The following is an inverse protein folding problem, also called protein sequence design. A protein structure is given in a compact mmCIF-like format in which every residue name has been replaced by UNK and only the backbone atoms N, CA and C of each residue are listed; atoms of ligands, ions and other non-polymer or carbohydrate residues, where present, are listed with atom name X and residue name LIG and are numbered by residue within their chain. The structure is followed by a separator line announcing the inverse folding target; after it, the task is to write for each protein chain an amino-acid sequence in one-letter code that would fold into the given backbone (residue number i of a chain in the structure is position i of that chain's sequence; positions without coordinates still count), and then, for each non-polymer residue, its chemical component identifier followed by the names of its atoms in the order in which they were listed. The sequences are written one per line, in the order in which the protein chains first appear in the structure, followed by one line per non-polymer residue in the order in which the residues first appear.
data_IF_677189267925
#
_entry.id   IF_677189267925
#
_cell.length_a   1.000
_cell.length_b   1.000
_cell.length_c   1.000
_cell.angle_alpha   90.00
_cell.angle_beta   90.00
_cell.angle_gamma   90.00
#
_symmetry.space_group_name_H-M   'P 1'
#
loop_
_entity.id
_entity.type
_entity.pdbx_description
1 polymer ?
#
# COMPACT_ATOMS: atom_id res chain seq x y z
N UNK A 1 4.33 57.88 6.61
CA UNK A 1 3.28 56.25 7.04
C UNK A 1 3.99 54.92 7.42
N UNK A 2 3.51 54.73 8.22
CA UNK A 2 4.39 53.50 8.98
C UNK A 2 3.60 52.51 8.94
N UNK A 3 4.16 51.05 8.43
CA UNK A 3 3.65 50.17 7.62
C UNK A 3 3.19 49.15 8.98
N UNK A 4 2.52 48.72 9.04
CA UNK A 4 2.22 47.53 10.13
C UNK A 4 2.39 46.39 9.37
N UNK A 5 4.02 45.91 9.35
CA UNK A 5 4.08 44.69 9.23
C UNK A 5 3.39 43.57 10.04
N UNK A 6 2.18 42.37 9.80
CA UNK A 6 1.46 41.39 10.07
C UNK A 6 2.49 39.95 9.75
N UNK A 7 2.91 39.95 11.03
CA UNK A 7 3.36 39.01 11.36
C UNK A 7 2.50 37.41 11.45
N UNK A 8 2.37 36.63 10.32
CA UNK A 8 1.57 35.69 10.43
C UNK A 8 2.50 34.61 10.92
N UNK A 9 2.22 34.19 11.74
CA UNK A 9 2.76 33.04 13.37
C UNK A 9 2.19 32.27 12.90
N UNK A 10 2.63 31.32 11.69
CA UNK A 10 2.62 29.58 11.68
C UNK A 10 2.79 28.88 12.71
N UNK A 11 1.84 28.84 13.39
CA UNK A 11 1.81 27.61 14.40
C UNK A 11 1.78 26.21 13.74
N UNK A 12 3.32 25.69 13.90
CA UNK A 12 3.79 24.56 13.61
C UNK A 12 3.11 23.59 14.96
N UNK A 13 1.83 22.91 14.85
CA UNK A 13 1.16 21.74 15.84
C UNK A 13 1.82 20.81 15.06
N UNK A 14 3.03 20.17 16.30
CA UNK A 14 2.97 19.17 16.81
C UNK A 14 2.54 18.35 17.46
N UNK A 15 2.74 17.11 16.56
CA UNK A 15 1.23 16.01 16.82
C UNK A 15 2.18 14.89 18.22
N UNK A 16 1.63 15.20 19.53
CA UNK A 16 2.45 14.90 20.71
C UNK A 16 1.78 13.39 20.55
N UNK A 17 2.66 12.46 20.01
CA UNK A 17 2.77 11.12 20.39
C UNK A 17 2.80 10.66 21.58
N UNK A 18 1.65 10.06 22.36
CA UNK A 18 1.69 9.69 23.78
C UNK A 18 2.21 8.20 23.87
N UNK A 19 3.97 8.50 24.13
CA UNK A 19 4.88 7.01 24.36
C UNK A 19 4.58 6.41 25.69
N UNK A 20 3.63 5.76 26.09
CA UNK A 20 3.46 5.21 27.52
C UNK A 20 3.22 3.46 27.54
N UNK A 21 4.25 2.86 27.61
CA UNK A 21 3.99 1.53 27.21
C UNK A 21 5.51 0.70 27.38
N UNK A 22 6.12 0.48 28.66
CA UNK A 22 7.39 -0.33 28.91
C UNK A 22 6.35 -1.52 29.11
N UNK A 23 7.21 -2.35 28.36
CA UNK A 23 6.51 -4.00 28.68
C UNK A 23 7.96 -4.83 28.93
N UNK A 24 8.82 -4.95 29.80
CA UNK A 24 9.65 -5.98 29.87
C UNK A 24 9.55 -7.15 30.23
N UNK A 25 9.37 -8.15 28.85
CA UNK A 25 8.78 -9.93 28.95
C UNK A 25 10.59 -10.50 28.62
N UNK A 26 11.07 -10.64 29.64
CA UNK A 26 12.39 -11.95 29.65
C UNK A 26 11.92 -13.13 29.64
N UNK A 27 11.63 -13.68 28.77
CA UNK A 27 11.49 -15.26 29.14
C UNK A 27 12.65 -16.24 28.02
N UNK A 28 13.14 -16.73 28.60
CA UNK A 28 14.21 -17.83 28.25
C UNK A 28 13.36 -18.99 28.41
N UNK A 29 13.63 -19.84 27.23
CA UNK A 29 13.34 -21.27 27.03
C UNK A 29 13.88 -21.89 25.54
N UNK A 30 14.90 -22.61 25.99
CA UNK A 30 15.44 -22.89 24.89
C UNK A 30 15.82 -24.89 25.79
N UNK A 31 15.88 -25.69 24.99
CA UNK A 31 15.63 -25.99 23.55
C UNK A 31 14.81 -27.52 23.27
N UNK A 32 14.62 -28.43 22.43
CA UNK A 32 15.61 -29.14 21.96
C UNK A 32 16.04 -29.35 20.28
N UNK A 33 17.21 -29.92 19.57
CA UNK A 33 17.33 -30.04 18.14
C UNK A 33 16.35 -31.32 17.32
N UNK A 34 16.57 -30.92 15.99
CA UNK A 34 16.38 -32.12 14.82
C UNK A 34 15.78 -33.52 14.80
N UNK A 35 14.79 -33.00 13.55
CA UNK A 35 15.33 -34.34 12.46
C UNK A 35 14.92 -34.37 11.53
N UNK A 36 16.51 -34.76 10.56
CA UNK A 36 16.04 -34.79 9.64
C UNK A 36 15.63 -35.65 8.31
N UNK A 37 14.68 -35.10 7.05
CA UNK A 37 13.96 -36.00 6.37
C UNK A 37 14.48 -35.78 4.92
N UNK A 38 15.49 -36.45 4.36
CA UNK A 38 15.70 -36.30 2.69
C UNK A 38 14.84 -37.01 2.11
N UNK A 39 14.16 -36.65 0.88
CA UNK A 39 12.97 -37.53 0.16
C UNK A 39 13.28 -36.74 -1.56
N UNK A 40 13.90 -37.09 -2.00
CA UNK A 40 14.37 -37.17 -3.61
C UNK A 40 12.38 -37.14 -4.40
N UNK A 41 11.84 -35.83 -4.70
CA UNK A 41 10.39 -36.06 -5.81
C UNK A 41 11.04 -35.67 -7.01
N UNK A 42 11.23 -36.54 -8.20
CA UNK A 42 11.27 -35.59 -9.55
C UNK A 42 10.41 -36.10 -10.60
N UNK A 43 9.63 -34.99 -11.05
CA UNK A 43 8.34 -35.05 -11.36
C UNK A 43 7.92 -33.98 -12.45
N UNK A 44 9.14 -33.93 -13.77
CA UNK A 44 8.72 -33.84 -15.02
C UNK A 44 7.80 -33.28 -15.55
N UNK A 45 8.44 -32.13 -16.07
CA UNK A 45 7.30 -31.73 -17.84
C UNK A 45 6.32 -31.61 -17.59
N UNK A 46 5.49 -30.14 -18.23
CA UNK A 46 5.83 -29.53 -19.71
C UNK A 46 5.45 -28.22 -19.89
N UNK A 47 6.79 -27.96 -20.83
CA UNK A 47 6.40 -26.44 -21.11
C UNK A 47 5.58 -26.42 -22.51
N UNK A 48 4.98 -25.43 -22.06
CA UNK A 48 3.49 -25.06 -23.45
C UNK A 48 4.07 -23.57 -23.96
N UNK A 49 4.44 -24.24 -25.35
CA UNK A 49 4.89 -22.74 -26.10
C UNK A 49 3.37 -22.24 -26.27
N UNK A 50 3.06 -21.07 -26.26
CA UNK A 50 2.31 -20.01 -26.90
C UNK A 50 2.54 -19.30 -28.41
N UNK A 51 2.78 -19.47 -29.33
CA UNK A 51 2.70 -18.36 -30.18
C UNK A 51 1.72 -18.14 -30.54
N UNK A 52 1.74 -16.73 -30.42
CA UNK A 52 0.28 -15.86 -30.75
C UNK A 52 0.43 -14.80 -31.35
N UNK A 53 0.93 -14.89 -32.70
CA UNK A 53 0.95 -13.47 -33.52
C UNK A 53 -0.48 -13.32 -34.05
N UNK A 54 -1.31 -12.34 -33.78
CA UNK A 54 -1.85 -10.98 -34.11
C UNK A 54 -1.86 -9.86 -34.16
N UNK A 55 -1.41 -9.25 -35.33
CA UNK A 55 -1.56 -8.08 -35.58
C UNK A 55 -3.12 -7.44 -36.16
N UNK A 56 -3.65 -6.91 -35.76
CA UNK A 56 -4.64 -6.05 -36.26
C UNK A 56 -4.73 -4.41 -36.12
N UNK A 57 -4.94 -3.70 -36.75
CA UNK A 57 -5.02 -2.26 -37.17
C UNK A 57 -6.82 -2.11 -37.62
N UNK A 58 -6.92 -1.06 -36.62
CA UNK A 58 -8.28 -0.87 -36.84
C UNK A 58 -7.77 0.98 -36.22
N UNK A 59 -8.08 1.92 -37.24
CA UNK A 59 -8.82 2.53 -38.17
C UNK A 59 -10.49 3.02 -37.57
N UNK A 60 -10.38 3.92 -37.89
CA UNK A 60 -11.00 5.34 -37.63
C UNK A 60 -12.17 5.71 -36.76
N UNK A 61 -12.75 6.46 -35.74
CA UNK A 61 -13.96 7.05 -36.07
C UNK A 61 -13.95 8.28 -35.42
N UNK A 62 -13.74 9.71 -36.00
CA UNK A 62 -14.01 10.81 -35.80
C UNK A 62 -15.33 11.01 -35.01
N UNK A 63 -14.96 11.58 -33.55
CA UNK A 63 -16.24 13.46 -33.61
C UNK A 63 -17.53 12.59 -32.81
N UNK A 64 -17.56 13.46 -31.59
CA UNK A 64 -19.21 14.24 -31.29
C UNK A 64 -18.55 15.39 -30.31
N UNK A 65 -18.43 16.53 -30.41
CA UNK A 65 -18.79 17.38 -29.33
C UNK A 65 -20.26 17.68 -28.94
N UNK A 66 -20.41 16.91 -27.87
CA UNK A 66 -21.72 17.30 -27.50
C UNK A 66 -21.67 18.40 -25.99
N UNK A 67 -21.79 19.70 -26.24
CA UNK A 67 -21.50 20.23 -25.00
C UNK A 67 -22.69 20.46 -24.57
N UNK A 68 -23.22 20.07 -23.28
CA UNK A 68 -24.49 20.13 -22.26
C UNK A 68 -24.51 21.23 -21.38
N UNK A 69 -24.91 22.25 -21.10
CA UNK A 69 -24.41 23.25 -19.72
C UNK A 69 -25.69 22.96 -19.09
N UNK A 70 -25.15 22.20 -18.08
CA UNK A 70 -25.97 21.82 -17.02
C UNK A 70 -25.67 23.06 -15.86
N UNK A 71 -26.88 23.82 -15.96
CA UNK A 71 -26.77 25.05 -14.91
C UNK A 71 -27.48 24.46 -13.77
N UNK A 72 -27.34 24.77 -12.33
CA UNK A 72 -27.54 24.68 -10.87
C UNK A 72 -26.95 23.14 -9.90
N UNK A 73 -26.78 22.86 -9.29
CA UNK A 73 -27.69 23.56 -7.83
C UNK A 73 -26.55 23.56 -7.27
N UNK A 74 -26.93 24.97 -5.74
CA UNK A 74 -26.71 25.03 -4.89
C UNK A 74 -25.13 24.43 -3.99
N UNK A 75 -24.63 25.44 -3.79
CA UNK A 75 -23.23 25.78 -2.82
C UNK A 75 -23.86 25.42 -1.40
N UNK A 76 -24.14 24.43 -1.18
CA UNK A 76 -24.40 24.10 -0.01
C UNK A 76 -23.48 24.16 1.23
N UNK A 77 -22.83 25.37 1.50
CA UNK A 77 -21.79 25.15 2.68
C UNK A 77 -22.07 25.25 4.02
N UNK A 78 -22.32 23.83 3.94
CA UNK A 78 -22.10 22.80 5.60
C UNK A 78 -20.41 22.86 5.99
N UNK A 79 -20.46 23.91 7.04
CA UNK A 79 -19.17 24.32 7.65
C UNK A 79 -18.94 22.97 8.73
N UNK A 80 -18.39 21.35 7.69
CA UNK A 80 -18.01 21.02 8.50
C UNK A 80 -16.31 21.44 9.05
N UNK A 81 -16.44 21.35 10.27
CA UNK A 81 -14.97 21.16 11.31
C UNK A 81 -13.92 21.01 9.60
N UNK A 82 -12.81 21.68 9.54
CA UNK A 82 -12.08 21.18 9.09
C UNK A 82 -11.46 19.16 9.91
N UNK A 83 -11.54 18.25 9.01
CA UNK A 83 -11.31 17.10 8.77
C UNK A 83 -10.22 17.21 10.14
N UNK A 84 -9.90 16.44 11.51
CA UNK A 84 -8.46 16.85 11.55
C UNK A 84 -7.37 15.88 11.32
N UNK A 85 -6.19 16.30 11.28
CA UNK A 85 -5.02 15.61 10.77
C UNK A 85 -5.12 14.00 11.43
N UNK A 86 -5.35 13.29 10.24
CA UNK A 86 -5.29 11.56 10.41
C UNK A 86 -6.79 11.05 10.12
N UNK A 87 -7.94 11.77 10.38
CA UNK A 87 -9.33 11.84 10.02
C UNK A 87 -9.77 11.44 8.43
N UNK A 88 -9.45 9.72 8.34
CA UNK A 88 -10.29 9.49 7.13
C UNK A 88 -11.71 9.96 6.63
N UNK A 89 -12.13 10.12 5.11
CA UNK A 89 -12.82 10.59 4.35
C UNK A 89 -13.61 8.88 4.58
N UNK A 90 -15.14 9.04 5.06
CA UNK A 90 -15.88 7.63 4.81
C UNK A 90 -15.93 7.06 3.48
N UNK A 91 -15.89 5.84 3.56
CA UNK A 91 -15.71 5.25 1.88
C UNK A 91 -17.32 5.54 1.21
N UNK A 92 -17.18 5.18 -0.11
CA UNK A 92 -18.27 5.36 -1.00
C UNK A 92 -18.47 3.87 -0.70
N UNK A 93 -20.20 3.94 -0.68
CA UNK A 93 -21.29 2.83 -0.73
C UNK A 93 -20.97 1.71 -1.55
N UNK A 94 -20.39 1.80 -2.71
CA UNK A 94 -20.35 1.25 -3.99
C UNK A 94 -18.72 1.38 -4.53
N UNK A 95 -18.15 0.52 -4.90
CA UNK A 95 -16.75 0.14 -5.26
C UNK A 95 -16.68 0.76 -7.01
N UNK A 96 -15.84 0.88 -7.73
CA UNK A 96 -15.77 1.26 -9.09
C UNK A 96 -15.22 -0.24 -9.52
N UNK A 97 -15.42 -0.63 -11.12
CA UNK A 97 -15.02 -1.55 -11.56
C UNK A 97 -13.63 -2.29 -11.58
N UNK A 98 -12.83 -1.04 -11.26
CA UNK A 98 -11.25 -1.15 -11.40
C UNK A 98 -10.76 -2.76 -10.09
N UNK A 99 -12.02 -2.76 -8.72
CA UNK A 99 -11.74 -3.77 -7.95
C UNK A 99 -12.00 -4.66 -8.19
N UNK A 100 -11.15 -5.78 -7.35
CA UNK A 100 -11.25 -7.43 -8.06
C UNK A 100 -12.75 -7.82 -7.04
N UNK A 101 -12.47 -7.12 -5.31
CA UNK A 101 -13.61 -7.06 -4.35
C UNK A 101 -13.52 -6.08 -3.86
N UNK A 102 -15.53 -5.87 -3.24
CA UNK A 102 -15.54 -4.54 -2.52
C UNK A 102 -16.03 -4.97 -1.13
N UNK A 103 -15.20 -4.36 -0.01
CA UNK A 103 -15.89 -5.12 1.37
C UNK A 103 -16.02 -3.42 2.12
N UNK A 104 -17.53 -2.81 2.64
CA UNK A 104 -17.22 -2.10 3.61
C UNK A 104 -17.22 -0.89 2.78
N UNK A 105 -16.74 -0.48 1.54
CA UNK A 105 -16.53 0.43 0.62
C UNK A 105 -15.26 0.41 0.50
N UNK A 106 -14.54 -0.65 0.77
CA UNK A 106 -12.68 -1.20 0.78
C UNK A 106 -12.85 -1.73 -0.97
N UNK A 107 -12.00 -1.01 -1.50
CA UNK A 107 -11.78 -2.03 -2.89
C UNK A 107 -10.51 -2.81 -2.33
N UNK A 108 -10.52 -4.28 -2.47
CA UNK A 108 -9.95 -4.90 -2.84
C UNK A 108 -8.92 -5.24 -3.81
N UNK A 109 -7.76 -5.59 -4.02
CA UNK A 109 -6.85 -5.74 -5.12
C UNK A 109 -6.43 -7.39 -4.72
N UNK A 110 -6.33 -8.30 -5.37
CA UNK A 110 -6.06 -9.64 -4.65
C UNK A 110 -5.69 -10.55 -5.36
N UNK A 111 -4.38 -10.63 -5.20
CA UNK A 111 -3.34 -11.35 -5.78
C UNK A 111 -2.97 -12.78 -5.01
N UNK A 112 -3.74 -14.33 -5.56
CA UNK A 112 -3.73 -14.67 -4.71
C UNK A 112 -3.15 -16.25 -5.91
N UNK A 113 -2.03 -16.68 -5.58
CA UNK A 113 -1.15 -17.86 -6.17
C UNK A 113 0.15 -17.77 -6.32
N UNK A 114 0.83 -18.06 -7.28
CA UNK A 114 2.43 -17.56 -7.83
C UNK A 114 2.17 -16.95 -8.98
N UNK A 115 3.02 -15.86 -8.75
CA UNK A 115 3.30 -14.45 -9.54
C UNK A 115 2.34 -13.94 -10.09
N UNK A 116 1.21 -13.79 -9.51
CA UNK A 116 -0.46 -13.59 -10.37
C UNK A 116 -0.56 -12.00 -10.72
N UNK A 117 0.07 -11.29 -9.82
CA UNK A 117 0.37 -9.91 -9.99
C UNK A 117 1.73 -9.44 -10.44
N UNK A 118 2.90 -10.26 -10.58
CA UNK A 118 4.25 -9.95 -10.73
C UNK A 118 4.64 -8.89 -11.37
N UNK A 119 5.09 -7.51 -11.36
CA UNK A 119 5.69 -6.73 -12.14
C UNK A 119 4.63 -5.97 -12.74
N UNK A 120 3.13 -6.21 -12.58
CA UNK A 120 1.95 -5.20 -12.64
C UNK A 120 2.21 -3.64 -11.73
N UNK A 121 0.92 -3.23 -12.61
CA UNK A 121 0.74 -1.72 -11.46
C UNK A 121 -0.97 -1.73 -10.80
N UNK A 122 -0.64 -1.60 -9.53
CA UNK A 122 -1.91 -1.50 -9.23
C UNK A 122 -2.15 -0.21 -8.58
N UNK A 123 -3.27 -0.08 -9.34
CA UNK A 123 -3.76 1.68 -8.88
C UNK A 123 -4.88 1.40 -8.55
N UNK A 124 -5.12 1.92 -7.12
CA UNK A 124 -5.83 2.27 -5.74
C UNK A 124 -6.84 3.22 -6.48
N UNK A 125 -8.38 3.10 -6.01
CA UNK A 125 -9.29 3.58 -6.46
C UNK A 125 -8.75 5.38 -5.69
N UNK A 126 -9.03 6.68 -6.49
CA UNK A 126 -8.44 7.68 -5.89
C UNK A 126 -9.24 8.64 -4.70
N UNK A 127 -10.99 7.76 -4.62
CA UNK A 127 -11.98 8.49 -4.01
C UNK A 127 -12.88 6.99 -2.64
N UNK A 128 -12.06 6.13 -2.62
CA UNK A 128 -12.22 4.97 -1.45
C UNK A 128 -11.01 4.58 -0.68
N UNK A 129 -10.82 4.13 0.64
CA UNK A 129 -9.64 2.94 0.76
C UNK A 129 -9.62 1.47 0.07
N UNK A 130 -8.31 1.07 0.32
CA UNK A 130 -7.74 -0.49 -0.60
C UNK A 130 -6.92 -0.61 0.16
N UNK A 131 -7.57 -2.09 -0.02
CA UNK A 131 -7.05 -3.02 0.14
C UNK A 131 -6.22 -3.94 -0.35
N UNK A 132 -4.51 -3.93 -0.46
CA UNK A 132 -4.04 -4.86 -1.17
C UNK A 132 -3.53 -6.16 -0.95
N UNK A 133 -3.83 -7.79 -1.28
CA UNK A 133 -3.67 -8.55 -0.71
C UNK A 133 -2.78 -9.58 -1.52
N UNK A 134 -1.30 -10.09 -1.14
CA UNK A 134 -0.26 -10.51 -2.28
C UNK A 134 -0.02 -12.08 -1.22
N UNK A 135 -0.94 -12.96 -1.85
CA UNK A 135 -0.83 -14.61 -1.02
C UNK A 135 -0.95 -15.51 -1.86
N UNK A 136 0.70 -15.30 -2.09
CA UNK A 136 1.48 -16.40 -2.99
C UNK A 136 2.88 -16.17 -3.25
N UNK A 137 3.42 -17.08 -3.69
CA UNK A 137 4.83 -16.91 -3.56
C UNK A 137 5.37 -15.93 -5.03
N UNK A 138 5.68 -14.67 -4.66
CA UNK A 138 5.96 -13.56 -5.38
C UNK A 138 5.18 -13.16 -6.20
N UNK A 139 3.99 -13.02 -5.56
CA UNK A 139 2.40 -12.79 -5.94
C UNK A 139 2.39 -11.55 -6.15
N UNK A 140 2.85 -10.27 -6.01
CA UNK A 140 3.22 -8.85 -6.16
C UNK A 140 4.74 -8.57 -6.76
N UNK A 141 5.43 -9.39 -6.30
CA UNK A 141 6.77 -9.05 -6.83
C UNK A 141 7.24 -8.13 -8.01
N UNK A 142 8.00 -7.15 -7.75
CA UNK A 142 8.75 -6.46 -8.68
C UNK A 142 7.04 -5.41 -9.38
N UNK A 143 6.36 -5.47 -8.43
CA UNK A 143 4.88 -4.46 -9.00
C UNK A 143 4.93 -3.25 -8.32
N UNK A 144 4.16 -2.32 -9.03
CA UNK A 144 4.17 -0.51 -8.73
C UNK A 144 2.79 -1.11 -7.88
N UNK A 145 2.64 -0.30 -6.78
CA UNK A 145 1.13 -0.29 -5.94
C UNK A 145 1.42 1.20 -5.81
N UNK A 146 0.05 1.93 -6.07
CA UNK A 146 -0.08 3.20 -6.17
C UNK A 146 -1.24 3.51 -4.98
N UNK A 147 -1.08 4.05 -4.07
CA UNK A 147 -2.01 4.22 -2.75
C UNK A 147 -2.54 5.92 -2.94
N UNK A 148 -4.05 6.05 -3.26
CA UNK A 148 -4.73 7.02 -2.88
C UNK A 148 -4.27 8.51 -2.22
N UNK A 149 -4.09 9.53 -2.72
CA UNK A 149 -3.95 10.71 -2.63
C UNK A 149 -4.16 11.28 -0.93
N UNK A 150 -5.71 10.54 -0.55
CA UNK A 150 -6.11 11.09 0.62
C UNK A 150 -7.32 10.00 1.63
N UNK A 151 -6.98 8.74 1.63
CA UNK A 151 -7.63 7.94 1.68
C UNK A 151 -7.01 6.71 2.43
N UNK A 152 -6.98 5.77 3.27
CA UNK A 152 -6.53 4.65 3.88
C UNK A 152 -5.68 3.24 2.80
N UNK A 153 -4.49 3.09 2.68
CA UNK A 153 -4.42 2.10 2.15
C UNK A 153 -3.24 0.72 2.98
N UNK A 154 -3.71 -0.41 2.79
CA UNK A 154 -3.35 -1.49 3.07
C UNK A 154 -2.59 -2.01 2.46
N UNK A 155 -1.34 -2.78 2.67
CA UNK A 155 -0.90 -3.87 1.87
C UNK A 155 -0.23 -5.09 2.51
N UNK A 156 -0.82 -6.05 2.60
CA UNK A 156 -0.59 -7.54 2.76
C UNK A 156 -0.20 -8.10 2.08
N UNK A 157 1.56 -8.26 2.78
CA UNK A 157 2.39 -10.03 2.13
C UNK A 157 2.25 -11.01 2.94
N UNK A 158 1.81 -11.90 2.47
CA UNK A 158 1.62 -13.05 2.84
C UNK A 158 2.25 -14.54 2.70
N UNK A 159 2.75 -14.24 1.44
CA UNK A 159 3.64 -15.59 0.43
C UNK A 159 5.51 -14.70 0.57
N UNK A 160 6.40 -16.15 0.86
CA UNK A 160 7.69 -16.25 0.52
C UNK A 160 7.89 -14.99 -0.76
N UNK A 161 8.85 -14.13 -0.57
CA UNK A 161 8.77 -13.13 -1.48
C UNK A 161 7.53 -12.72 -2.40
N UNK A 162 6.56 -12.37 -1.00
CA UNK A 162 4.94 -12.07 -2.19
C UNK A 162 5.24 -11.04 -2.56
N UNK A 163 5.95 -9.98 -1.92
CA UNK A 163 5.87 -8.50 -2.25
C UNK A 163 7.96 -7.88 -2.24
N UNK A 164 8.77 -8.62 -2.88
CA UNK A 164 10.17 -8.90 -3.25
C UNK A 164 9.78 -7.65 -3.94
N UNK A 165 11.07 -6.50 -4.18
CA UNK A 165 11.50 -6.00 -4.97
C UNK A 165 10.19 -4.74 -5.06
N UNK A 166 8.90 -4.62 -4.43
CA UNK A 166 7.85 -3.59 -5.22
C UNK A 166 8.07 -2.67 -4.85
N UNK A 167 7.48 -1.44 -5.70
CA UNK A 167 7.51 0.45 -5.45
C UNK A 167 6.47 0.12 -4.75
N UNK A 168 6.12 0.41 -3.76
CA UNK A 168 4.72 0.84 -2.69
C UNK A 168 4.92 2.26 -2.39
N UNK A 169 4.34 3.29 -3.05
CA UNK A 169 3.73 4.82 -3.35
C UNK A 169 2.30 5.41 -2.35
N UNK A 170 2.75 5.74 -1.37
CA UNK A 170 1.49 5.89 -0.40
C UNK A 170 1.61 7.85 -0.68
N UNK A 171 0.27 7.67 -0.59
CA UNK A 171 -0.46 9.25 -0.90
C UNK A 171 -0.31 10.00 0.80
N UNK A 172 -1.54 10.55 0.89
CA UNK A 172 -2.64 10.70 1.80
C UNK A 172 -3.49 9.30 2.45
N UNK A 173 -3.93 9.66 3.53
CA UNK A 173 -3.74 9.57 5.12
C UNK A 173 -2.89 8.57 5.09
N UNK A 174 -3.79 7.49 6.02
CA UNK A 174 -2.86 6.30 6.69
C UNK A 174 -2.23 5.57 5.28
N UNK A 175 -1.15 5.01 5.59
CA UNK A 175 -0.52 3.69 4.45
C UNK A 175 0.26 3.00 5.69
N UNK A 176 -0.69 1.74 5.59
CA UNK A 176 0.00 0.30 6.87
C UNK A 176 0.52 -0.45 5.26
N UNK A 177 1.50 -1.05 5.96
CA UNK A 177 2.52 -2.50 5.12
C UNK A 177 2.69 -3.62 6.02
N UNK A 178 2.08 -4.57 5.93
CA UNK A 178 2.56 -5.58 6.86
C UNK A 178 3.31 -6.57 6.11
N UNK A 179 4.25 -6.83 6.60
CA UNK A 179 5.41 -8.37 5.88
C UNK A 179 4.67 -9.34 7.08
N UNK A 180 4.06 -9.86 6.64
CA UNK A 180 3.53 -11.26 7.34
C UNK A 180 4.19 -13.04 6.85
N UNK A 181 4.54 -13.35 7.65
CA UNK A 181 4.45 -14.98 7.66
C UNK A 181 6.07 -15.45 7.21
N UNK A 182 6.93 -14.81 6.27
CA UNK A 182 8.27 -15.37 5.66
C UNK A 182 9.42 -13.99 6.10
N UNK A 183 10.24 -14.09 6.35
CA UNK A 183 11.70 -13.30 6.88
C UNK A 183 12.28 -12.78 5.18
N UNK A 184 11.50 -13.00 4.36
CA UNK A 184 11.72 -12.34 2.80
C UNK A 184 10.32 -11.71 1.99
N UNK A 185 9.19 -11.85 2.87
CA UNK A 185 8.24 -11.59 2.33
C UNK A 185 8.04 -10.13 1.81
N UNK A 186 9.02 -9.11 2.35
CA UNK A 186 9.24 -7.94 1.70
C UNK A 186 10.36 -7.43 1.25
N UNK A 187 11.15 -8.59 1.26
CA UNK A 187 12.62 -8.45 0.86
C UNK A 187 12.55 -7.18 -0.26
N UNK A 188 13.81 -6.03 -0.06
CA UNK A 188 13.97 -4.97 -1.27
C UNK A 188 12.84 -3.91 -1.50
N UNK A 189 11.92 -4.07 -0.76
CA UNK A 189 10.77 -3.55 -1.02
C UNK A 189 10.87 -1.89 -1.00
N UNK A 190 10.85 -1.13 -1.86
CA UNK A 190 10.86 0.36 -1.71
C UNK A 190 9.55 1.01 -1.42
N UNK A 191 9.52 1.69 -0.27
CA UNK A 191 8.71 2.06 0.59
C UNK A 191 8.47 3.60 0.37
N UNK A 192 7.96 4.44 -0.28
CA UNK A 192 7.62 5.68 -0.58
C UNK A 192 6.73 6.69 0.33
N UNK A 193 7.06 6.79 1.98
CA UNK A 193 5.67 7.10 2.50
C UNK A 193 5.05 8.77 1.76
N UNK A 194 3.92 8.95 2.05
CA UNK A 194 3.62 10.58 1.86
C UNK A 194 3.34 11.65 2.88
N UNK A 195 2.35 12.21 3.12
CA UNK A 195 2.43 13.63 3.62
C UNK A 195 1.78 12.62 5.16
N UNK A 196 1.15 11.93 5.37
CA UNK A 196 0.45 11.54 6.92
C UNK A 196 1.34 10.20 7.44
N UNK A 197 1.15 9.71 8.48
CA UNK A 197 1.32 8.42 9.08
C UNK A 197 1.44 7.38 8.14
N UNK A 198 2.35 6.86 8.16
CA UNK A 198 2.17 5.53 7.36
C UNK A 198 3.63 4.39 7.98
N UNK A 199 2.90 3.03 8.26
CA UNK A 199 3.00 2.36 9.23
C UNK A 199 3.40 1.26 8.55
N UNK A 200 5.45 0.41 9.19
CA UNK A 200 5.76 -0.53 8.28
C UNK A 200 5.73 -1.42 9.83
N UNK A 201 4.91 -2.46 9.44
CA UNK A 201 4.77 -3.93 10.71
C UNK A 201 5.80 -4.91 10.13
N UNK A 202 6.37 -5.56 10.72
CA UNK A 202 7.14 -6.96 10.17
C UNK A 202 7.45 -7.34 10.99
N UNK A 203 6.10 -8.67 10.76
CA UNK A 203 5.93 -9.65 11.69
C UNK A 203 7.31 -10.86 11.87
N UNK A 204 8.09 -11.04 11.31
CA UNK A 204 9.20 -11.68 11.43
C UNK A 204 10.43 -10.74 11.31
N UNK A 205 11.79 -10.81 11.51
CA UNK A 205 13.11 -10.26 11.25
C UNK A 205 13.27 -10.47 9.83
N UNK A 206 13.70 -9.17 9.02
CA UNK A 206 13.48 -9.77 7.14
C UNK A 206 15.41 -9.67 7.30
N UNK A 207 15.24 -10.59 5.86
CA UNK A 207 16.59 -11.01 5.77
C UNK A 207 17.27 -9.34 5.05
N UNK A 208 16.27 -9.29 4.34
CA UNK A 208 16.80 -7.87 3.31
C UNK A 208 15.67 -7.05 3.79
N UNK A 209 16.38 -6.09 4.55
CA UNK A 209 14.63 -5.12 4.99
C UNK A 209 14.81 -4.03 4.05
N UNK A 210 12.94 -3.62 3.60
CA UNK A 210 12.31 -2.69 2.84
C UNK A 210 13.34 -1.36 3.41
N UNK A 211 13.41 -0.39 2.12
CA UNK A 211 13.77 0.42 1.85
C UNK A 211 13.09 1.94 2.16
N UNK A 212 13.24 2.49 3.22
CA UNK A 212 11.89 3.14 3.47
C UNK A 212 12.57 4.69 3.19
N UNK A 213 11.96 5.48 2.37
CA UNK A 213 11.91 6.99 1.96
C UNK A 213 10.89 7.97 2.36
N UNK A 214 11.54 8.34 3.47
CA UNK A 214 10.93 9.12 4.53
C UNK A 214 10.78 10.43 3.50
N UNK A 215 9.47 11.21 2.83
CA UNK A 215 9.36 12.51 2.31
C UNK A 215 9.10 13.33 3.45
N UNK A 216 8.89 12.95 4.51
CA UNK A 216 7.95 13.96 5.41
C UNK A 216 8.49 13.43 6.83
N UNK A 217 7.82 13.69 8.26
CA UNK A 217 8.71 13.50 9.27
C UNK A 217 7.79 12.37 10.24
N UNK A 218 6.67 11.41 9.51
CA UNK A 218 5.80 10.70 10.12
C UNK A 218 5.73 9.43 9.47
N UNK A 219 7.23 9.07 8.78
CA UNK A 219 7.06 7.60 8.66
C UNK A 219 7.38 6.75 10.23
N UNK A 220 6.94 5.61 10.49
CA UNK A 220 7.09 5.09 12.13
C UNK A 220 7.49 3.67 11.30
N UNK A 221 8.29 3.30 11.11
CA UNK A 221 8.84 1.48 11.34
C UNK A 221 8.77 1.46 12.95
N UNK A 222 7.98 0.29 13.39
CA UNK A 222 7.77 -0.11 14.41
C UNK A 222 8.33 -1.30 15.14
N UNK A 223 9.08 -1.95 14.39
CA UNK A 223 9.80 -3.31 14.53
C UNK A 223 11.34 -3.13 14.26
N UNK A 224 12.09 -3.96 14.88
CA UNK A 224 13.29 -4.45 14.32
C UNK A 224 13.53 -5.02 13.23
N UNK A 225 13.86 -4.72 12.02
CA UNK A 225 13.50 -5.12 10.90
C UNK A 225 13.40 -4.17 9.53
N UNK A 226 13.11 -3.18 9.95
CA UNK A 226 12.81 -1.94 8.56
C UNK A 226 14.37 -0.89 9.02
N UNK A 227 15.16 -0.80 8.27
CA UNK A 227 16.20 0.56 8.40
C UNK A 227 15.53 1.18 7.47
N UNK A 228 15.09 2.47 7.68
CA UNK A 228 14.97 4.60 7.00
C UNK A 228 16.66 4.11 6.64
N UNK A 229 16.91 4.73 5.82
CA UNK A 229 18.04 4.78 4.91
C UNK A 229 18.19 6.51 4.62
#
# INVERSE_FOLDING_TARGET
MRGIGVAVLVLVGACNLNTEGLGSGSGDDDPPPATSSTGPVSTTTTAAESTGSSTAAVDETSGTTGGTEGSGTTAGTTGGEPLACGDALPPPADCDQSCDACQDGECGLVCIGEMICQGSNLECPSDGPCYVRCNGTRSCAEATITCPPQHACRVECFGTEACADVVLVCGGGPCDLQCNTSPVACSRLDFSCGTNDSTIECNTDQDDPPVVHASGSECECSQAGCEAK
#
